data_IF_634151315236
#
_entry.id   IF_634151315236
#
_cell.length_a   1.000
_cell.length_b   1.000
_cell.length_c   1.000
_cell.angle_alpha   90.00
_cell.angle_beta   90.00
_cell.angle_gamma   90.00
#
_symmetry.space_group_name_H-M   'P 1'
#
loop_
_entity.id
_entity.type
_entity.pdbx_description
1 polymer ?
#
# COMPACT_ATOMS: atom_id res chain seq x y z
N UNK A 1 -25.97 -70.61 3.00
CA UNK A 1 -26.42 -69.06 2.85
C UNK A 1 -25.92 -68.49 3.30
N UNK A 2 -25.04 -67.73 2.33
CA UNK A 2 -24.05 -66.49 2.13
C UNK A 2 -24.40 -65.42 1.36
N UNK A 3 -25.55 -64.46 1.99
CA UNK A 3 -26.28 -63.63 1.52
C UNK A 3 -25.95 -61.99 1.64
N UNK A 4 -25.05 -61.63 0.08
CA UNK A 4 -24.52 -60.16 0.24
C UNK A 4 -24.13 -59.14 0.60
N UNK A 5 -22.96 -59.33 0.63
CA UNK A 5 -21.78 -58.23 1.35
C UNK A 5 -21.37 -56.86 0.51
N UNK A 6 -22.15 -56.83 -0.52
CA UNK A 6 -21.87 -55.99 -1.74
C UNK A 6 -22.58 -54.47 -1.67
N UNK A 7 -23.36 -54.38 -1.07
CA UNK A 7 -23.88 -52.83 -0.69
C UNK A 7 -23.54 -52.27 -0.27
N UNK A 8 -22.90 -52.35 0.81
CA UNK A 8 -22.16 -51.86 2.13
C UNK A 8 -20.80 -50.96 1.34
N UNK A 9 -19.94 -52.14 0.51
CA UNK A 9 -18.43 -51.05 -0.65
C UNK A 9 -18.98 -50.60 -1.30
N UNK A 10 -20.31 -50.49 -1.72
CA UNK A 10 -20.68 -49.49 -2.80
C UNK A 10 -20.63 -47.91 -1.75
N UNK A 11 -21.88 -48.14 -0.59
CA UNK A 11 -21.94 -46.89 -0.10
C UNK A 11 -20.88 -46.39 0.49
N UNK A 12 -19.59 -47.48 1.15
CA UNK A 12 -18.47 -46.38 1.72
C UNK A 12 -17.87 -46.00 0.33
N UNK A 13 -17.36 -46.62 -0.70
CA UNK A 13 -17.19 -45.70 -1.43
C UNK A 13 -17.42 -44.63 -2.01
N UNK A 14 -18.59 -44.04 -2.52
CA UNK A 14 -19.03 -42.53 -2.58
C UNK A 14 -18.84 -41.48 -0.97
N UNK A 15 -18.90 -42.50 0.17
CA UNK A 15 -18.69 -41.60 1.18
C UNK A 15 -17.10 -41.39 0.81
N UNK A 16 -16.16 -42.18 0.71
CA UNK A 16 -14.69 -41.80 0.46
C UNK A 16 -14.84 -41.06 -0.52
N UNK A 17 -14.96 -41.04 -1.73
CA UNK A 17 -15.22 -40.28 -2.93
C UNK A 17 -15.47 -38.57 -2.43
N UNK A 18 -16.50 -38.43 -1.62
CA UNK A 18 -17.23 -37.16 -1.19
C UNK A 18 -16.22 -37.00 -0.34
N UNK A 19 -15.34 -37.33 0.06
CA UNK A 19 -14.75 -37.06 1.27
C UNK A 19 -13.39 -36.66 1.08
N UNK A 20 -13.02 -37.57 -0.45
CA UNK A 20 -12.13 -36.52 -1.09
C UNK A 20 -12.26 -35.89 -1.70
N UNK A 21 -13.23 -35.20 -2.30
CA UNK A 21 -13.78 -33.95 -3.15
C UNK A 21 -13.43 -32.76 -2.29
N UNK A 22 -14.06 -32.79 -0.93
CA UNK A 22 -14.19 -32.27 0.10
C UNK A 22 -12.90 -31.44 0.21
N UNK A 23 -12.25 -32.35 0.98
CA UNK A 23 -10.46 -32.69 1.33
C UNK A 23 -9.58 -32.00 0.03
N UNK A 24 -10.03 -32.26 -1.08
CA UNK A 24 -9.26 -31.04 -2.20
C UNK A 24 -10.15 -29.83 -2.51
N UNK A 25 -11.10 -29.79 -2.15
CA UNK A 25 -11.27 -28.31 -2.25
C UNK A 25 -10.69 -27.31 -1.31
N UNK A 26 -10.85 -27.86 -0.12
CA UNK A 26 -10.22 -27.32 1.14
C UNK A 26 -8.35 -27.00 1.12
N UNK A 27 -8.24 -28.21 0.83
CA UNK A 27 -6.79 -27.77 -0.22
C UNK A 27 -6.67 -26.95 -0.86
N UNK A 28 -7.25 -26.95 -1.94
CA UNK A 28 -7.17 -26.00 -3.21
C UNK A 28 -7.35 -24.50 -2.72
N UNK A 29 -8.37 -24.29 -1.55
CA UNK A 29 -8.31 -22.91 -1.10
C UNK A 29 -7.35 -22.27 0.09
N UNK A 30 -6.75 -23.53 0.99
CA UNK A 30 -5.94 -22.89 2.01
C UNK A 30 -4.40 -23.04 0.72
N UNK A 31 -4.12 -23.44 -0.16
CA UNK A 31 -3.33 -23.07 -1.06
C UNK A 31 -3.14 -22.30 -2.10
N UNK A 32 -4.61 -21.39 -2.31
CA UNK A 32 -4.94 -20.48 -2.94
C UNK A 32 -4.74 -18.89 -1.75
N UNK A 33 -4.95 -19.14 -1.01
CA UNK A 33 -4.63 -18.99 0.47
C UNK A 33 -3.48 -18.39 1.10
N UNK A 34 -2.65 -19.39 0.96
CA UNK A 34 -0.98 -19.18 1.17
C UNK A 34 -0.59 -18.63 -0.44
N UNK A 35 -0.72 -18.79 -1.48
CA UNK A 35 -0.17 -18.08 -2.53
C UNK A 35 -0.59 -16.69 -2.84
N UNK A 36 -2.03 -16.22 -2.17
CA UNK A 36 -1.90 -14.66 -1.91
C UNK A 36 -1.55 -14.26 -0.90
N UNK A 37 -1.25 -15.18 -0.03
CA UNK A 37 -0.25 -14.23 1.15
C UNK A 37 1.08 -14.53 1.05
N UNK A 38 1.45 -15.71 0.35
CA UNK A 38 3.18 -15.53 -0.28
C UNK A 38 3.29 -15.28 -1.16
N UNK A 39 2.76 -14.61 -1.89
CA UNK A 39 2.87 -13.52 -3.37
C UNK A 39 3.78 -12.46 -2.35
N UNK A 40 5.35 -12.61 -2.49
CA UNK A 40 6.01 -11.53 -2.14
C UNK A 40 5.73 -10.40 -2.87
N UNK A 41 5.25 -9.40 -2.05
CA UNK A 41 4.85 -7.55 -2.10
C UNK A 41 6.40 -7.40 -2.44
N UNK A 42 6.93 -7.67 -3.87
CA UNK A 42 8.35 -7.27 -4.21
C UNK A 42 8.39 -5.91 -4.40
N UNK A 43 6.84 -5.02 -4.00
CA UNK A 43 7.08 -3.78 -3.53
C UNK A 43 6.60 -3.29 -1.70
N UNK A 44 7.10 -4.00 -1.14
CA UNK A 44 7.49 -2.85 -0.26
C UNK A 44 7.65 -1.08 -0.60
N UNK A 45 6.53 -0.33 -0.41
CA UNK A 45 7.14 0.68 -0.75
C UNK A 45 7.87 0.67 0.28
N UNK A 46 9.35 1.13 -0.48
CA UNK A 46 10.36 1.46 0.62
C UNK A 46 10.12 3.11 1.13
N UNK A 47 9.79 2.41 2.50
CA UNK A 47 9.53 3.23 3.60
C UNK A 47 10.68 4.27 3.31
N UNK A 48 9.83 5.36 3.05
CA UNK A 48 10.86 6.62 2.53
C UNK A 48 11.44 7.46 3.97
N UNK A 49 12.83 6.37 4.79
CA UNK A 49 13.22 7.11 5.94
C UNK A 49 13.43 8.16 5.51
N UNK A 50 12.24 8.86 6.97
CA UNK A 50 12.32 10.47 6.65
C UNK A 50 14.16 10.72 7.90
N UNK A 51 14.41 11.40 6.64
CA UNK A 51 16.14 12.10 7.44
C UNK A 51 15.89 13.01 8.15
N UNK A 52 16.61 12.85 9.96
CA UNK A 52 16.29 13.96 11.29
C UNK A 52 15.93 14.96 10.38
N UNK A 53 15.36 16.03 10.93
CA UNK A 53 14.84 17.35 11.00
C UNK A 53 16.52 18.26 11.04
N UNK A 54 17.32 18.26 10.31
CA UNK A 54 18.61 19.01 10.08
C UNK A 54 18.55 20.09 9.49
N UNK A 55 18.66 21.18 9.82
CA UNK A 55 18.29 22.74 9.72
C UNK A 55 19.51 23.06 8.50
N UNK A 56 18.75 21.98 7.52
CA UNK A 56 19.24 22.21 5.66
C UNK A 56 18.07 23.54 5.55
N UNK A 57 18.73 24.26 4.60
CA UNK A 57 18.09 24.68 3.64
C UNK A 57 16.78 24.52 2.75
N UNK A 58 15.60 24.51 2.92
CA UNK A 58 14.36 23.37 2.22
C UNK A 58 14.93 23.49 0.88
N UNK A 59 15.06 24.88 0.43
CA UNK A 59 15.53 24.95 -0.81
C UNK A 59 16.54 24.35 -1.64
N UNK A 60 17.81 24.82 -0.85
CA UNK A 60 18.85 23.73 -0.94
C UNK A 60 18.12 22.14 -0.99
N UNK A 61 17.80 21.62 -0.25
CA UNK A 61 17.28 20.18 -0.44
C UNK A 61 16.08 19.98 -1.03
N UNK A 62 15.62 20.84 -1.48
CA UNK A 62 14.16 20.13 -2.80
C UNK A 62 15.57 20.26 -4.00
N UNK A 63 16.15 21.57 -4.09
CA UNK A 63 17.13 21.36 -5.25
C UNK A 63 18.23 20.11 -5.42
N UNK A 64 18.74 19.98 -4.36
CA UNK A 64 19.24 18.47 -4.24
C UNK A 64 18.52 17.22 -4.67
N UNK A 65 17.07 16.97 -4.56
CA UNK A 65 16.18 16.14 -4.63
C UNK A 65 15.77 15.97 -5.74
N UNK A 66 15.62 17.22 -6.44
CA UNK A 66 15.39 17.72 -8.15
C UNK A 66 16.85 17.27 -9.13
N UNK A 67 17.66 17.12 -8.71
CA UNK A 67 19.20 16.97 -8.79
C UNK A 67 19.30 15.59 -8.85
N UNK A 68 18.78 14.83 -8.08
CA UNK A 68 19.48 13.67 -7.28
C UNK A 68 17.97 12.53 -8.22
N UNK A 69 19.10 12.03 -8.88
CA UNK A 69 18.07 10.17 -9.75
C UNK A 69 17.04 9.38 -8.94
N UNK A 70 17.03 10.16 -7.67
CA UNK A 70 16.00 9.77 -6.97
C UNK A 70 14.78 10.56 -7.17
N UNK A 71 14.57 12.10 -7.74
CA UNK A 71 13.53 12.16 -8.18
C UNK A 71 12.67 12.26 -9.91
N UNK A 72 12.70 10.69 -10.19
CA UNK A 72 12.75 10.03 -11.55
C UNK A 72 11.17 10.42 -11.41
N UNK A 73 10.18 11.05 -10.53
CA UNK A 73 8.96 11.11 -10.42
C UNK A 73 8.43 12.71 -11.28
N UNK A 74 9.40 13.82 -10.95
CA UNK A 74 9.49 14.72 -11.39
C UNK A 74 9.98 14.77 -13.10
N UNK A 75 10.27 13.49 -13.43
CA UNK A 75 10.86 13.71 -15.15
C UNK A 75 9.45 13.92 -15.91
N UNK A 76 9.28 14.89 -17.10
CA UNK A 76 8.16 14.89 -17.47
C UNK A 76 8.59 14.21 -18.84
N UNK A 77 9.22 13.07 -19.24
CA UNK A 77 9.38 12.32 -20.30
C UNK A 77 9.27 11.03 -19.86
N UNK A 78 8.61 10.70 -18.35
CA UNK A 78 8.35 9.03 -17.82
C UNK A 78 7.29 9.47 -17.89
N UNK A 79 6.06 10.61 -17.95
CA UNK A 79 4.82 10.39 -17.97
C UNK A 79 4.42 10.89 -19.81
N UNK A 80 5.29 11.56 -20.57
CA UNK A 80 4.99 11.29 -22.24
C UNK A 80 4.01 10.15 -22.61
N UNK A 81 3.11 10.27 -23.40
CA UNK A 81 2.06 9.07 -24.20
C UNK A 81 1.72 9.70 -25.27
N UNK A 82 1.96 8.96 -26.48
CA UNK A 82 1.24 9.46 -27.96
C UNK A 82 -0.26 9.13 -27.74
N UNK A 83 -0.82 8.22 -27.23
CA UNK A 83 -2.42 8.59 -26.41
C UNK A 83 -3.17 8.75 -25.28
N UNK A 84 -3.81 8.89 -25.12
CA UNK A 84 -4.82 8.97 -23.49
C UNK A 84 -4.36 10.55 -23.22
N UNK A 85 -3.87 10.08 -21.73
CA UNK A 85 -3.74 11.26 -20.86
C UNK A 85 -2.18 11.28 -20.97
N UNK A 86 -1.88 12.36 -21.54
CA UNK A 86 -0.09 12.70 -21.21
C UNK A 86 -0.04 14.15 -20.18
N UNK A 87 0.60 13.35 -19.27
CA UNK A 87 0.67 14.49 -17.69
C UNK A 87 2.06 14.86 -18.18
N UNK A 88 2.94 14.88 -19.01
CA UNK A 88 4.51 15.17 -19.53
C UNK A 88 4.31 16.78 -18.99
N UNK A 89 3.13 17.46 -19.59
CA UNK A 89 3.46 18.93 -19.74
C UNK A 89 2.93 19.56 -17.77
N UNK A 90 2.09 18.76 -17.14
CA UNK A 90 1.82 19.24 -16.01
C UNK A 90 2.73 18.73 -14.87
N UNK A 91 3.86 17.73 -15.47
CA UNK A 91 4.64 17.04 -14.39
C UNK A 91 5.79 18.35 -15.16
N UNK A 92 6.14 19.06 -16.06
CA UNK A 92 7.13 19.78 -16.23
C UNK A 92 6.62 20.90 -15.48
N UNK A 93 5.45 21.62 -15.26
CA UNK A 93 4.90 22.77 -14.75
C UNK A 93 5.04 22.55 -13.07
N UNK A 94 5.10 20.97 -12.54
CA UNK A 94 4.95 20.99 -11.09
C UNK A 94 6.31 21.42 -10.28
N UNK A 95 5.82 21.87 -9.37
CA UNK A 95 7.18 23.37 -8.66
C UNK A 95 6.62 22.53 -7.28
N UNK A 96 7.52 21.36 -6.69
CA UNK A 96 6.82 21.06 -5.26
C UNK A 96 7.13 22.01 -4.31
N UNK A 97 8.16 23.28 -4.23
CA UNK A 97 8.55 24.34 -3.30
C UNK A 97 7.76 25.26 -3.73
N UNK A 98 6.32 25.64 -4.64
CA UNK A 98 5.08 26.23 -4.30
C UNK A 98 4.14 25.67 -3.95
N UNK A 99 3.87 24.57 -3.61
CA UNK A 99 3.19 24.12 -2.89
C UNK A 99 2.60 24.65 -1.66
N UNK A 100 1.21 24.81 -1.33
CA UNK A 100 0.40 25.94 0.02
C UNK A 100 1.62 24.74 1.42
N UNK A 101 1.05 23.40 1.66
CA UNK A 101 2.38 22.50 2.32
C UNK A 101 2.89 21.77 1.12
N UNK A 102 4.27 21.89 2.17
CA UNK A 102 5.35 21.02 1.33
C UNK A 102 6.28 20.50 2.52
N UNK A 103 7.74 20.05 2.12
CA UNK A 103 8.57 18.96 3.05
C UNK A 103 8.70 20.26 4.11
N UNK A 104 8.72 21.60 3.53
CA UNK A 104 9.19 22.55 4.84
C UNK A 104 8.57 22.98 5.87
N UNK A 105 7.21 22.81 5.80
CA UNK A 105 6.26 23.43 6.17
C UNK A 105 4.96 22.25 7.03
N UNK A 106 5.25 20.92 6.64
CA UNK A 106 3.93 20.49 7.07
C UNK A 106 4.35 19.70 8.46
N UNK A 107 5.48 19.82 8.66
CA UNK A 107 5.55 20.07 10.47
C UNK A 107 4.79 20.82 11.35
N UNK A 108 4.80 21.82 10.86
CA UNK A 108 3.66 22.85 11.40
C UNK A 108 2.39 22.47 11.98
N UNK A 109 1.87 21.92 10.65
CA UNK A 109 0.28 21.26 11.13
C UNK A 109 0.23 20.23 12.71
N UNK A 110 -0.29 20.72 13.38
CA UNK A 110 -0.95 20.42 14.32
C UNK A 110 -1.99 18.95 14.46
N UNK A 111 -1.66 17.99 15.13
CA UNK A 111 -1.96 16.59 15.22
C UNK A 111 -4.02 17.44 16.05
N UNK A 112 -4.75 17.16 14.78
CA UNK A 112 -6.35 17.90 15.62
C UNK A 112 -6.78 16.23 15.95
N UNK A 113 -8.12 16.22 15.92
CA UNK A 113 -9.23 15.46 16.31
C UNK A 113 -8.67 13.66 15.10
N UNK A 114 -8.99 12.81 15.94
CA UNK A 114 -8.76 11.55 15.05
C UNK A 114 -10.05 11.49 14.50
N UNK A 115 -10.04 10.94 13.36
CA UNK A 115 -10.73 10.12 11.95
C UNK A 115 -11.60 9.28 11.96
N UNK A 116 -9.78 8.41 12.20
CA UNK A 116 -9.74 6.87 11.51
C UNK A 116 -8.58 6.18 11.66
N UNK A 117 -8.38 4.92 11.54
CA UNK A 117 -7.01 4.04 11.69
C UNK A 117 -7.28 3.16 10.32
N UNK A 118 -6.29 2.98 9.58
CA UNK A 118 -5.51 1.91 8.94
C UNK A 118 -4.61 0.86 9.32
N UNK A 119 -4.49 0.19 8.56
CA UNK A 119 -3.91 -0.89 9.12
C UNK A 119 -1.83 -0.48 9.42
N UNK A 120 -1.50 0.64 8.94
CA UNK A 120 -0.76 1.52 8.56
C UNK A 120 -0.35 2.80 8.88
N UNK A 121 -1.37 3.50 8.88
CA UNK A 121 -1.28 5.02 9.24
C UNK A 121 -2.99 5.23 10.27
N UNK A 122 -3.01 6.48 10.73
CA UNK A 122 -4.01 7.25 10.95
C UNK A 122 -4.11 8.37 10.52
N UNK A 123 -5.60 9.01 10.52
CA UNK A 123 -5.99 9.69 9.85
C UNK A 123 -6.60 10.47 10.97
N UNK A 124 -6.51 12.54 11.08
CA UNK A 124 -6.49 13.31 12.37
C UNK A 124 -7.19 14.36 11.53
N UNK A 125 -8.51 14.82 11.61
CA UNK A 125 -8.36 16.25 11.27
C UNK A 125 -7.98 17.33 11.75
N UNK A 126 -7.35 18.03 11.18
CA UNK A 126 -6.74 19.67 11.70
C UNK A 126 -7.13 20.85 10.82
N UNK A 127 -6.79 21.69 11.03
CA UNK A 127 -7.05 23.26 10.37
C UNK A 127 -5.22 23.71 9.73
N UNK A 128 -5.29 23.83 8.65
CA UNK A 128 -4.48 24.75 7.82
C UNK A 128 -4.62 26.19 7.45
N UNK A 129 -4.15 26.87 7.57
CA UNK A 129 -4.74 28.28 7.05
C UNK A 129 -6.18 28.50 7.33
N UNK A 130 -6.70 28.10 8.48
CA UNK A 130 -8.13 27.78 8.73
C UNK A 130 -8.89 27.32 8.00
N UNK A 131 -8.46 26.74 6.92
CA UNK A 131 -9.39 25.12 6.19
C UNK A 131 -9.11 24.23 6.32
N UNK A 132 -10.13 23.20 6.95
CA UNK A 132 -10.01 21.93 7.29
C UNK A 132 -9.49 21.15 6.35
N UNK A 133 -8.63 20.06 6.86
CA UNK A 133 -7.85 19.24 6.32
C UNK A 133 -7.70 17.63 6.83
N UNK A 134 -7.57 16.69 5.95
CA UNK A 134 -7.43 15.27 6.76
C UNK A 134 -6.20 15.06 6.32
N UNK A 135 -5.13 14.62 7.74
CA UNK A 135 -3.48 14.10 7.75
C UNK A 135 -3.43 12.85 8.00
N UNK A 136 -2.93 12.11 7.07
CA UNK A 136 -2.21 10.91 7.24
C UNK A 136 -1.04 10.27 7.83
N UNK A 137 -1.31 10.23 9.77
CA UNK A 137 0.36 9.86 9.91
C UNK A 137 0.79 8.55 9.97
N UNK A 138 1.68 8.39 9.68
CA UNK A 138 2.23 6.98 10.29
C UNK A 138 2.20 6.27 11.28
N UNK A 139 1.72 5.33 11.85
CA UNK A 139 1.56 4.89 13.04
C UNK A 139 3.20 4.28 13.90
N UNK A 140 2.94 5.17 15.41
CA UNK A 140 4.49 4.95 15.82
C UNK A 140 4.00 3.49 16.13
N UNK A 141 5.41 2.34 15.17
CA UNK A 141 5.12 0.82 15.44
C UNK A 141 6.01 0.95 16.98
N UNK A 142 5.59 0.73 18.10
CA UNK A 142 6.52 0.83 19.30
C UNK A 142 7.12 -0.90 18.87
N UNK A 143 8.65 -1.22 18.16
CA UNK A 143 9.34 -2.34 18.23
C UNK A 143 9.73 -2.61 19.54
N UNK A 144 9.09 -3.59 20.08
CA UNK A 144 9.16 -4.43 21.27
C UNK A 144 10.70 -4.97 20.78
#
# INVERSE_FOLDING_TARGET
>A
MLRSNRGNRFLWLLLLLKLLAVMSLVAYLFLNVKIIAYLPSTRTPSLRESDPPGNIDAVAHIQAVRASEKAWWLRPETYRRKHGCDFSAVVAQFKPEELELNCVNMDQLEKGEFLGKGFWREVCKTKWKGREVAVKYVKKIHMN
#
